data_IF_561467342884
#
_entry.id   IF_561467342884
#
_cell.length_a   1.000
_cell.length_b   1.000
_cell.length_c   1.000
_cell.angle_alpha   90.00
_cell.angle_beta   90.00
_cell.angle_gamma   90.00
#
_symmetry.space_group_name_H-M   'P 1'
#
loop_
_entity.id
_entity.type
_entity.pdbx_description
1 polymer ?
#
# COMPACT_ATOMS: atom_id res chain seq x y z
N UNK A 1 -48.85 -29.39 19.66
CA UNK A 1 -48.10 -28.11 20.58
C UNK A 1 -46.40 -29.13 20.54
N UNK A 2 -45.97 -28.40 19.88
CA UNK A 2 -45.08 -27.14 19.54
C UNK A 2 -43.79 -26.79 20.51
N UNK A 3 -42.71 -27.58 19.46
CA UNK A 3 -41.53 -26.26 19.60
C UNK A 3 -40.32 -27.32 18.64
N UNK A 4 -40.44 -26.93 17.29
CA UNK A 4 -38.65 -27.07 16.56
C UNK A 4 -38.08 -26.14 17.22
N UNK A 5 -36.76 -26.36 17.97
CA UNK A 5 -36.14 -25.18 17.53
C UNK A 5 -34.61 -25.89 16.71
N UNK A 6 -34.98 -25.09 15.53
CA UNK A 6 -33.63 -25.62 14.54
C UNK A 6 -33.10 -24.07 14.98
N UNK A 7 -31.69 -24.41 15.53
CA UNK A 7 -30.25 -23.91 16.07
C UNK A 7 -29.62 -24.02 14.33
N UNK A 8 -29.95 -23.10 13.74
CA UNK A 8 -29.22 -22.25 12.09
C UNK A 8 -28.03 -21.40 12.94
N UNK A 9 -27.19 -22.85 12.55
CA UNK A 9 -25.58 -22.63 13.15
C UNK A 9 -25.44 -21.28 11.59
N UNK A 10 -25.40 -20.06 12.49
CA UNK A 10 -24.89 -19.23 11.10
C UNK A 10 -23.28 -19.70 10.93
N UNK A 11 -22.81 -19.81 9.41
CA UNK A 11 -21.93 -20.06 9.05
C UNK A 11 -20.80 -19.20 9.25
N UNK A 12 -19.84 -19.07 9.47
CA UNK A 12 -18.28 -18.21 9.50
C UNK A 12 -17.20 -18.78 8.98
N UNK A 13 -17.73 -18.69 7.57
CA UNK A 13 -16.42 -19.68 6.91
C UNK A 13 -15.86 -18.75 5.75
N UNK A 14 -16.29 -17.87 4.94
CA UNK A 14 -15.69 -17.13 3.84
C UNK A 14 -14.88 -15.69 4.52
N UNK A 15 -15.71 -15.14 5.17
CA UNK A 15 -15.29 -13.63 5.64
C UNK A 15 -14.12 -13.65 6.64
N UNK A 16 -14.24 -13.86 7.51
CA UNK A 16 -13.44 -14.02 8.34
C UNK A 16 -11.95 -14.31 8.07
N UNK A 17 -11.85 -15.48 7.43
CA UNK A 17 -10.50 -16.07 6.68
C UNK A 17 -10.40 -15.38 5.58
N UNK A 18 -10.62 -14.40 4.69
CA UNK A 18 -10.52 -13.90 3.83
C UNK A 18 -9.59 -12.83 4.76
N UNK A 19 -10.96 -12.01 5.71
CA UNK A 19 -9.98 -10.91 6.29
C UNK A 19 -8.82 -11.10 7.08
N UNK A 20 -8.52 -12.57 7.44
CA UNK A 20 -7.82 -12.75 7.95
C UNK A 20 -6.22 -12.96 7.09
N UNK A 21 -6.59 -13.47 6.56
CA UNK A 21 -5.60 -13.57 5.04
C UNK A 21 -5.15 -12.48 4.22
N UNK A 22 -6.14 -11.58 4.35
CA UNK A 22 -5.49 -10.03 3.73
C UNK A 22 -4.98 -9.20 4.42
N UNK A 23 -4.70 -9.14 5.82
CA UNK A 23 -4.37 -8.67 7.01
C UNK A 23 -3.23 -8.94 6.97
N UNK A 24 -2.58 -10.25 6.83
CA UNK A 24 -1.48 -10.95 7.06
C UNK A 24 -0.01 -9.22 6.32
N UNK A 25 -0.60 -8.62 4.96
CA UNK A 25 -0.10 -7.57 4.31
C UNK A 25 -0.90 -6.50 4.23
N UNK A 26 -1.69 -6.16 5.18
CA UNK A 26 -2.63 -4.86 5.29
C UNK A 26 -3.47 -4.88 4.06
N UNK A 27 -3.66 -5.83 3.02
CA UNK A 27 -4.40 -5.52 2.32
C UNK A 27 -6.15 -5.08 2.19
N UNK A 28 -6.30 -5.79 3.24
CA UNK A 28 -7.68 -5.22 4.05
C UNK A 28 -7.67 -3.60 4.04
N UNK A 29 -6.93 -3.01 4.10
CA UNK A 29 -6.70 -1.39 4.12
C UNK A 29 -6.41 -0.76 2.89
N UNK A 30 -6.69 -1.48 1.57
CA UNK A 30 -6.41 -1.01 0.23
C UNK A 30 -7.72 -1.23 -0.81
N UNK A 31 -7.72 -0.33 -1.62
CA UNK A 31 -8.75 -0.14 -2.70
C UNK A 31 -9.01 -1.04 -3.10
N UNK A 32 -8.66 -2.22 -3.81
CA UNK A 32 -8.20 -3.75 -4.08
C UNK A 32 -7.31 -4.25 -2.93
N UNK A 33 -8.22 -5.20 -2.29
CA UNK A 33 -7.89 -6.03 -1.66
C UNK A 33 -7.94 -7.15 -2.04
N UNK A 34 -8.41 -8.01 -3.05
CA UNK A 34 -8.40 -9.38 -3.57
C UNK A 34 -7.05 -9.44 -3.99
N UNK A 35 -6.61 -8.03 -5.07
CA UNK A 35 -5.74 -8.24 -6.25
C UNK A 35 -4.46 -7.85 -5.28
N UNK A 36 -4.11 -6.58 -4.27
CA UNK A 36 -3.36 -7.00 -3.26
C UNK A 36 -2.66 -8.15 -2.92
N UNK A 37 -3.79 -9.13 -2.18
CA UNK A 37 -3.05 -10.53 -1.58
C UNK A 37 -3.26 -11.08 -2.33
N UNK A 38 -4.03 -11.47 -3.73
CA UNK A 38 -2.96 -12.53 -4.43
C UNK A 38 -1.71 -12.31 -5.09
N UNK A 39 -1.77 -10.90 -5.47
CA UNK A 39 -0.33 -10.22 -6.04
C UNK A 39 1.07 -10.18 -5.24
N UNK A 40 0.81 -9.81 -3.62
CA UNK A 40 1.47 -9.44 -2.73
C UNK A 40 1.71 -11.13 -2.22
N UNK A 41 0.76 -12.52 -2.32
CA UNK A 41 1.40 -13.97 -1.68
C UNK A 41 2.29 -14.51 -2.58
N UNK A 42 2.05 -13.96 -4.00
CA UNK A 42 2.95 -14.66 -5.15
C UNK A 42 4.18 -13.94 -4.71
N UNK A 43 4.84 -13.00 -4.29
CA UNK A 43 5.96 -12.70 -4.35
C UNK A 43 6.62 -13.35 -2.65
N UNK A 44 5.32 -12.86 -2.09
CA UNK A 44 6.19 -12.55 -0.31
C UNK A 44 5.94 -14.03 0.45
N UNK A 45 7.14 -14.92 -0.16
CA UNK A 45 6.92 -16.77 0.37
C UNK A 45 7.24 -16.65 1.79
N UNK A 46 8.12 -15.79 2.44
CA UNK A 46 8.50 -16.28 3.86
C UNK A 46 7.54 -15.59 4.60
N UNK A 47 6.88 -15.80 5.76
CA UNK A 47 6.46 -15.07 6.85
C UNK A 47 7.44 -14.73 8.26
N UNK A 48 8.84 -15.14 7.67
CA UNK A 48 9.86 -14.28 8.75
C UNK A 48 10.03 -13.34 8.53
N UNK A 49 10.30 -12.55 7.54
CA UNK A 49 10.71 -11.06 7.25
C UNK A 49 9.45 -9.99 7.24
N UNK A 50 8.72 -10.89 7.06
CA UNK A 50 6.91 -9.80 8.06
C UNK A 50 6.86 -9.59 9.27
N UNK A 51 7.95 -10.69 10.10
CA UNK A 51 8.01 -10.81 11.70
C UNK A 51 8.67 -9.59 11.87
N UNK A 52 9.39 -8.81 11.49
CA UNK A 52 10.50 -8.25 11.32
C UNK A 52 10.80 -6.93 11.70
N UNK A 53 10.04 -6.63 10.52
CA UNK A 53 9.87 -5.07 9.86
C UNK A 53 8.83 -5.20 8.91
N UNK A 54 8.50 -3.87 9.11
CA UNK A 54 6.67 -3.63 7.92
C UNK A 54 7.15 -3.19 6.27
N UNK A 55 8.93 -2.77 6.15
CA UNK A 55 8.84 -2.10 5.38
C UNK A 55 8.49 -3.03 3.85
N UNK A 56 9.15 -4.65 4.07
CA UNK A 56 8.99 -5.64 3.12
C UNK A 56 7.39 -5.22 2.07
N UNK A 57 6.72 -5.21 3.32
CA UNK A 57 5.13 -4.77 2.97
C UNK A 57 4.75 -3.49 1.30
N UNK A 58 5.74 -2.09 2.10
CA UNK A 58 5.67 -1.50 1.16
C UNK A 58 6.47 -1.53 -0.46
N UNK A 59 7.85 -2.23 0.48
CA UNK A 59 8.33 -2.43 -1.40
C UNK A 59 7.60 -3.34 -2.12
N UNK A 60 7.24 -4.39 -1.64
CA UNK A 60 6.65 -5.49 -2.71
C UNK A 60 5.50 -4.93 -2.97
N UNK A 61 4.67 -4.05 -2.39
CA UNK A 61 3.45 -3.72 -3.35
C UNK A 61 3.91 -2.93 -5.07
N UNK A 62 5.16 -1.79 -4.25
CA UNK A 62 5.54 -1.12 -5.21
C UNK A 62 6.02 -1.80 -6.36
N UNK A 63 6.65 -2.76 -6.15
CA UNK A 63 7.61 -3.98 -7.29
C UNK A 63 6.67 -4.39 -8.02
N UNK A 64 5.30 -4.97 -7.58
CA UNK A 64 3.90 -5.64 -8.22
C UNK A 64 3.65 -4.80 -9.01
N UNK A 65 3.76 -3.35 -9.03
CA UNK A 65 3.29 -2.63 -10.01
C UNK A 65 4.16 -2.59 -10.81
N UNK A 66 5.32 -2.56 -10.33
CA UNK A 66 6.56 -2.45 -11.47
C UNK A 66 6.48 -3.67 -12.66
N UNK A 67 6.76 -4.89 -11.92
CA UNK A 67 6.52 -5.88 -12.99
C UNK A 67 5.73 -5.84 -13.55
N UNK A 68 4.50 -5.56 -13.56
CA UNK A 68 2.91 -5.53 -13.67
C UNK A 68 3.64 -4.66 -14.85
N UNK A 69 3.90 -3.11 -14.68
CA UNK A 69 4.33 -1.81 -16.14
C UNK A 69 5.97 -2.93 -16.51
N UNK A 70 6.84 -3.37 -16.84
CA UNK A 70 7.67 -4.06 -16.91
C UNK A 70 7.35 -4.80 -18.33
N UNK A 71 6.24 -5.91 -18.01
CA UNK A 71 5.72 -6.83 -18.63
C UNK A 71 4.68 -6.35 -19.60
N UNK A 72 4.07 -5.23 -19.24
CA UNK A 72 3.58 -4.20 -20.85
C UNK A 72 4.44 -3.67 -21.43
N UNK A 73 5.33 -3.37 -20.79
CA UNK A 73 6.06 -2.33 -21.85
C UNK A 73 7.39 -3.09 -22.81
N UNK A 74 7.42 -4.68 -22.60
CA UNK A 74 8.80 -5.73 -22.80
C UNK A 74 7.82 -6.45 -23.55
N UNK A 75 6.38 -6.89 -23.37
CA UNK A 75 5.79 -7.89 -23.86
C UNK A 75 4.70 -7.63 -24.32
N UNK A 76 3.78 -7.14 -23.83
CA UNK A 76 2.18 -6.54 -24.37
C UNK A 76 2.54 -5.96 -25.86
N UNK A 77 2.69 -4.76 -25.29
CA UNK A 77 2.79 -3.44 -26.54
C UNK A 77 3.96 -4.19 -27.77
N UNK A 78 5.32 -4.34 -27.49
CA UNK A 78 6.00 -4.79 -28.35
C UNK A 78 5.28 -6.44 -29.59
N UNK A 79 4.16 -7.05 -28.90
CA UNK A 79 3.59 -7.62 -29.23
C UNK A 79 2.33 -7.26 -30.15
N UNK A 80 1.35 -5.96 -29.33
CA UNK A 80 0.60 -5.53 -30.17
C UNK A 80 1.34 -4.56 -31.29
N UNK A 81 1.89 -4.33 -31.39
CA UNK A 81 2.72 -3.44 -32.51
C UNK A 81 3.12 -3.90 -33.64
N UNK A 82 3.30 -5.62 -33.29
CA UNK A 82 3.84 -6.23 -34.29
C UNK A 82 2.28 -6.49 -35.36
N UNK A 83 1.31 -6.89 -35.10
CA UNK A 83 0.32 -6.96 -35.33
C UNK A 83 -0.07 -5.26 -35.53
N UNK A 84 -0.36 -4.53 -35.60
CA UNK A 84 -0.57 -3.06 -35.68
C UNK A 84 -0.13 -2.09 -36.89
N UNK A 85 0.92 -3.07 -37.80
CA UNK A 85 2.12 -3.05 -38.59
C UNK A 85 1.89 -1.43 -39.86
N UNK A 86 0.69 -1.44 -39.97
CA UNK A 86 -0.16 -0.30 -41.08
C UNK A 86 -1.32 0.07 -40.45
N UNK A 87 -1.71 -0.21 -38.94
CA UNK A 87 -2.78 0.78 -38.15
C UNK A 87 -2.60 2.06 -38.10
N UNK A 88 -2.49 3.25 -38.81
CA UNK A 88 -2.00 4.38 -38.60
C UNK A 88 -3.05 5.03 -37.35
N UNK A 89 -3.94 4.69 -36.68
CA UNK A 89 -4.45 5.00 -35.48
C UNK A 89 -4.21 4.09 -34.36
N UNK A 90 -3.76 2.74 -34.17
CA UNK A 90 -3.95 2.00 -33.32
C UNK A 90 -2.13 2.01 -33.08
N UNK A 91 -1.09 2.47 -33.84
CA UNK A 91 0.46 2.61 -33.79
C UNK A 91 0.70 3.54 -33.27
N UNK A 92 0.37 4.85 -33.38
CA UNK A 92 0.86 5.84 -32.22
C UNK A 92 0.25 5.70 -31.17
N UNK A 93 -0.95 4.98 -30.73
CA UNK A 93 -1.49 4.95 -29.44
C UNK A 93 -0.29 3.99 -28.31
N UNK A 94 0.03 3.26 -29.32
CA UNK A 94 0.51 1.75 -28.57
C UNK A 94 2.21 2.57 -28.34
N UNK A 95 2.74 3.47 -28.95
CA UNK A 95 3.49 4.02 -28.66
C UNK A 95 3.59 5.37 -27.82
N UNK A 96 2.39 5.70 -27.73
CA UNK A 96 2.09 6.44 -25.71
C UNK A 96 1.82 5.79 -25.32
N UNK A 97 1.10 5.24 -25.35
CA UNK A 97 1.24 4.41 -24.01
C UNK A 97 2.53 3.56 -23.73
N UNK A 98 3.57 3.10 -24.59
CA UNK A 98 4.36 2.68 -23.81
C UNK A 98 5.25 3.69 -23.39
N UNK A 99 5.40 5.20 -23.76
CA UNK A 99 5.98 5.94 -23.07
C UNK A 99 5.39 6.48 -21.93
N UNK A 100 4.02 6.32 -21.34
CA UNK A 100 3.49 6.62 -20.27
C UNK A 100 3.77 5.43 -19.40
N UNK A 101 4.11 4.41 -19.80
CA UNK A 101 4.07 3.35 -19.69
C UNK A 101 5.69 2.69 -18.79
N UNK A 102 6.43 3.94 -19.76
CA UNK A 102 7.80 3.55 -19.33
C UNK A 102 8.35 4.72 -18.03
N UNK A 103 7.54 6.04 -17.85
CA UNK A 103 7.83 7.30 -17.73
C UNK A 103 7.12 6.57 -15.93
N UNK A 104 5.73 6.03 -15.69
CA UNK A 104 5.07 5.04 -14.67
C UNK A 104 6.03 4.13 -14.10
N UNK A 105 6.81 3.20 -14.73
CA UNK A 105 7.84 2.15 -14.29
C UNK A 105 9.15 3.17 -13.30
N UNK A 106 9.49 4.37 -13.98
CA UNK A 106 10.47 5.18 -13.93
C UNK A 106 10.39 5.66 -12.00
N UNK A 107 9.11 6.34 -12.52
CA UNK A 107 8.25 7.03 -11.12
C UNK A 107 8.21 5.97 -9.93
N UNK A 108 7.44 5.53 -10.14
CA UNK A 108 7.67 3.62 -9.28
C UNK A 108 8.87 2.95 -8.92
N UNK A 109 9.97 3.58 -9.56
CA UNK A 109 11.05 3.14 -9.30
C UNK A 109 11.83 4.08 -8.56
N UNK A 110 11.76 5.00 -8.51
CA UNK A 110 12.41 6.53 -7.85
C UNK A 110 11.82 6.39 -6.07
N UNK A 111 10.17 5.94 -6.21
CA UNK A 111 9.68 5.24 -4.90
C UNK A 111 9.99 4.18 -4.19
N UNK A 112 10.74 3.43 -4.96
CA UNK A 112 10.98 2.36 -4.68
C UNK A 112 12.57 2.40 -3.95
N UNK A 113 13.33 3.27 -4.92
CA UNK A 113 14.24 3.77 -4.48
C UNK A 113 14.73 4.49 -2.50
N UNK A 114 13.71 5.21 -2.63
CA UNK A 114 13.50 6.21 -1.29
C UNK A 114 13.51 4.97 0.17
N UNK A 115 12.70 4.23 -0.52
CA UNK A 115 12.56 3.14 0.95
C UNK A 115 13.90 2.53 1.47
N UNK A 116 15.20 2.60 0.26
CA UNK A 116 16.46 2.49 0.44
C UNK A 116 16.33 0.46 0.71
N UNK A 117 17.40 0.28 0.95
CA UNK A 117 17.55 -1.55 0.38
C UNK A 117 17.10 -2.36 1.54
N UNK A 118 17.35 -1.10 2.94
CA UNK A 118 17.19 -1.59 4.49
C UNK A 118 15.39 -1.33 4.98
N UNK A 119 14.64 -0.95 4.19
CA UNK A 119 13.19 -0.59 4.19
C UNK A 119 12.79 -0.74 5.88
N UNK A 120 13.46 0.63 6.55
CA UNK A 120 13.01 0.88 7.66
C UNK A 120 11.90 2.06 7.51
N UNK A 121 10.84 1.83 6.31
CA UNK A 121 9.94 2.93 6.27
C UNK A 121 9.23 3.57 7.36
N UNK A 122 9.57 3.25 8.67
CA UNK A 122 9.11 4.13 10.16
C UNK A 122 10.25 5.37 9.99
N UNK A 123 11.23 5.31 9.17
CA UNK A 123 12.12 6.83 8.85
C UNK A 123 11.99 7.72 7.86
N UNK A 124 11.14 6.74 7.46
CA UNK A 124 10.72 7.92 6.24
C UNK A 124 10.40 9.68 6.69
N UNK A 125 11.18 10.95 6.26
CA UNK A 125 10.60 12.05 6.12
C UNK A 125 8.77 12.03 6.19
N UNK A 126 8.51 12.79 6.26
CA UNK A 126 7.07 13.49 5.57
C UNK A 126 7.40 13.88 4.24
N UNK A 127 8.59 14.56 3.93
CA UNK A 127 8.84 15.19 2.25
C UNK A 127 9.08 14.16 1.67
N UNK A 128 9.62 12.72 2.08
CA UNK A 128 10.16 11.68 1.19
C UNK A 128 8.49 10.94 1.09
N UNK A 129 7.56 10.85 2.37
CA UNK A 129 6.56 10.31 1.74
C UNK A 129 5.27 10.95 0.87
N UNK A 130 5.79 12.49 0.77
CA UNK A 130 4.86 12.86 -0.03
C UNK A 130 5.48 13.32 -1.54
N UNK A 131 6.64 12.95 -1.96
CA UNK A 131 7.39 12.42 -2.97
C UNK A 131 6.64 11.40 -3.35
N UNK A 132 6.84 10.07 -2.48
CA UNK A 132 6.83 8.57 -3.05
C UNK A 132 5.26 8.78 -3.51
N UNK A 133 4.33 9.47 -2.81
CA UNK A 133 2.93 9.33 -3.26
C UNK A 133 2.95 10.25 -4.12
N UNK A 134 3.43 11.49 -4.58
CA UNK A 134 3.30 12.00 -5.70
C UNK A 134 3.48 11.48 -6.88
N UNK A 135 5.22 10.21 -6.61
CA UNK A 135 5.31 9.78 -8.20
C UNK A 135 4.37 9.11 -8.20
N UNK A 136 3.82 7.88 -7.27
CA UNK A 136 2.90 6.84 -7.51
C UNK A 136 1.71 7.09 -7.71
N UNK A 137 1.06 8.39 -7.93
CA UNK A 137 0.29 9.11 -8.09
C UNK A 137 0.31 9.55 -10.20
N UNK A 138 1.52 10.23 -10.16
CA UNK A 138 2.08 10.25 -11.33
C UNK A 138 2.01 8.99 -12.28
N UNK A 139 2.71 7.73 -11.49
CA UNK A 139 2.33 7.15 -12.36
C UNK A 139 1.00 5.71 -12.65
N UNK A 140 0.18 6.31 -11.89
CA UNK A 140 -1.15 6.00 -11.69
C UNK A 140 -2.03 7.14 -12.82
N UNK A 141 -1.86 8.00 -13.08
CA UNK A 141 -1.90 9.01 -13.97
C UNK A 141 -1.35 8.60 -15.19
N UNK A 142 -0.54 8.30 -15.41
CA UNK A 142 0.42 8.05 -17.02
C UNK A 142 -0.23 6.86 -17.41
N UNK A 143 -0.50 5.79 -16.52
CA UNK A 143 -1.12 4.40 -16.72
C UNK A 143 -3.01 4.29 -16.99
N UNK A 144 -4.08 5.70 -16.43
CA UNK A 144 -4.79 5.64 -16.89
C UNK A 144 -4.80 6.63 -17.92
N UNK A 145 -3.95 7.02 -18.52
CA UNK A 145 -4.17 8.25 -20.12
C UNK A 145 -3.24 7.18 -21.26
N UNK A 146 -2.47 5.85 -20.97
CA UNK A 146 -2.75 4.70 -21.67
C UNK A 146 -3.70 4.13 -21.96
N UNK A 147 -4.55 3.49 -21.00
CA UNK A 147 -5.95 2.77 -20.77
C UNK A 147 -6.77 3.73 -21.65
N UNK A 148 -7.27 5.29 -21.47
CA UNK A 148 -8.11 5.73 -22.21
C UNK A 148 -7.38 5.99 -23.81
N UNK A 149 -6.29 6.10 -24.17
CA UNK A 149 -6.01 6.29 -25.18
C UNK A 149 -6.52 4.85 -26.42
N UNK A 150 -6.20 3.87 -25.56
CA UNK A 150 -6.35 2.61 -26.28
C UNK A 150 -8.08 2.39 -25.90
N UNK A 151 -8.82 2.85 -25.33
CA UNK A 151 -10.17 3.01 -25.10
C UNK A 151 -11.11 3.90 -25.87
N UNK A 152 -10.37 4.69 -26.44
CA UNK A 152 -10.62 5.18 -27.74
C UNK A 152 -10.61 5.02 -29.18
N UNK A 153 -9.98 3.80 -29.26
CA UNK A 153 -10.04 3.09 -30.83
C UNK A 153 -11.09 2.00 -30.92
N UNK A 154 -12.19 2.73 -31.70
CA UNK A 154 -13.20 1.73 -31.97
C UNK A 154 -13.24 0.66 -32.50
N UNK A 155 -14.19 0.15 -31.69
CA UNK A 155 -14.38 -1.51 -31.85
C UNK A 155 -14.31 -2.12 -33.66
N UNK A 156 -14.88 -1.47 -34.21
CA UNK A 156 -15.21 -1.35 -35.77
C UNK A 156 -14.04 -0.92 -36.43
N UNK A 157 -12.82 -0.48 -35.99
CA UNK A 157 -11.71 0.04 -36.62
C UNK A 157 -10.46 -1.10 -36.36
N UNK A 158 -10.48 -1.97 -35.62
CA UNK A 158 -9.76 -3.10 -35.45
C UNK A 158 -10.39 -4.71 -35.18
N UNK A 159 -9.87 -5.43 -36.04
CA UNK A 159 -10.57 -7.06 -35.99
C UNK A 159 -9.65 -7.71 -35.45
N UNK A 160 -9.74 -8.86 -35.07
CA UNK A 160 -9.24 -10.55 -35.25
C UNK A 160 -8.17 -10.12 -34.05
N UNK A 161 -6.71 -10.66 -34.33
CA UNK A 161 -5.68 -10.64 -33.56
C UNK A 161 -5.01 -9.53 -33.20
N UNK A 162 -5.22 -8.04 -33.98
CA UNK A 162 -4.92 -6.64 -33.54
C UNK A 162 -5.68 -6.66 -32.44
N UNK A 163 -6.92 -6.74 -32.28
CA UNK A 163 -8.16 -6.52 -31.63
C UNK A 163 -7.57 -6.67 -30.20
N UNK A 164 -7.44 -8.13 -30.11
CA UNK A 164 -6.94 -9.13 -29.41
C UNK A 164 -5.84 -8.71 -28.43
N UNK A 165 -4.60 -8.32 -29.66
CA UNK A 165 -3.43 -7.60 -28.75
C UNK A 165 -3.73 -6.12 -27.99
N UNK A 166 -4.34 -5.36 -28.74
CA UNK A 166 -5.11 -3.66 -27.90
C UNK A 166 -5.76 -4.06 -26.67
N UNK A 167 -6.51 -4.98 -26.83
CA UNK A 167 -7.35 -5.36 -25.20
C UNK A 167 -6.78 -6.19 -24.20
N UNK A 168 -5.63 -7.01 -24.59
CA UNK A 168 -4.54 -7.48 -23.42
C UNK A 168 -3.93 -6.48 -23.58
N UNK A 169 -3.34 -5.77 -23.57
CA UNK A 169 -2.55 -4.05 -23.13
C UNK A 169 -3.40 -3.12 -22.50
N UNK A 170 -4.56 -2.89 -22.91
CA UNK A 170 -5.93 -2.35 -22.20
C UNK A 170 -5.97 -2.83 -20.64
N UNK A 171 -6.21 -4.03 -20.54
CA UNK A 171 -6.11 -4.99 -19.43
C UNK A 171 -5.05 -5.33 -18.31
N UNK A 172 -4.14 -5.35 -19.03
CA UNK A 172 -2.66 -5.24 -18.50
C UNK A 172 -2.37 -3.66 -17.64
N UNK A 173 -2.79 -2.80 -18.27
CA UNK A 173 -2.34 -1.05 -17.95
C UNK A 173 -3.28 -1.24 -17.05
N UNK A 174 -4.51 -1.35 -17.11
CA UNK A 174 -5.56 -1.34 -15.90
C UNK A 174 -5.17 -1.67 -15.10
N UNK A 175 -4.93 -3.15 -15.03
CA UNK A 175 -4.39 -3.84 -13.85
C UNK A 175 -3.03 -3.52 -12.77
N UNK A 176 -2.03 -2.84 -13.95
CA UNK A 176 -1.18 -2.29 -13.21
C UNK A 176 -1.62 -1.01 -12.38
N UNK A 177 -2.14 -0.22 -13.14
CA UNK A 177 -3.10 0.80 -12.71
C UNK A 177 -3.44 0.38 -11.13
N UNK A 178 -4.65 -0.81 -11.27
CA UNK A 178 -4.79 -1.14 -9.68
C UNK A 178 -3.77 -1.57 -8.88
N UNK A 179 -3.08 -2.24 -9.49
CA UNK A 179 -1.51 -2.52 -8.12
C UNK A 179 -0.76 -1.36 -7.79
N UNK A 180 -0.97 -0.06 -8.23
CA UNK A 180 -0.46 1.01 -8.04
C UNK A 180 -1.25 2.25 -6.88
N UNK A 181 -2.44 2.18 -6.96
CA UNK A 181 -3.74 2.79 -6.22
C UNK A 181 -3.54 1.91 -4.74
N UNK A 182 -3.17 0.14 -5.20
CA UNK A 182 -3.29 -0.07 -3.45
C UNK A 182 -1.76 0.15 -2.79
N UNK A 183 -0.51 0.39 -3.78
CA UNK A 183 0.81 0.82 -2.99
C UNK A 183 0.03 2.31 -2.04
N UNK A 184 -0.53 3.12 -3.14
CA UNK A 184 -1.07 4.33 -2.44
C UNK A 184 -1.79 4.21 -1.31
N UNK A 185 -2.46 3.34 -0.93
CA UNK A 185 -3.09 3.42 -0.08
C UNK A 185 -2.45 2.64 0.98
N UNK A 186 -1.56 1.69 0.85
CA UNK A 186 -0.66 1.41 2.23
C UNK A 186 0.15 2.26 2.16
N UNK A 187 0.84 2.95 1.14
CA UNK A 187 1.51 4.32 1.67
C UNK A 187 0.89 5.07 2.52
N UNK A 188 -0.18 5.72 2.85
CA UNK A 188 -1.17 6.43 3.24
C UNK A 188 -1.31 6.20 4.70
N UNK A 189 -1.66 5.02 4.50
CA UNK A 189 -1.99 4.27 5.81
C UNK A 189 -0.64 3.93 6.19
N UNK A 190 0.12 4.27 6.36
CA UNK A 190 1.81 3.79 6.93
C UNK A 190 1.73 4.00 8.55
N UNK A 191 1.29 5.11 8.86
CA UNK A 191 0.94 4.92 10.49
C UNK A 191 0.21 3.89 11.09
N UNK A 192 -1.01 3.42 10.29
CA UNK A 192 -1.66 2.70 10.93
C UNK A 192 -0.79 1.21 10.96
N UNK A 193 -0.24 1.10 9.12
CA UNK A 193 0.68 -0.24 9.48
C UNK A 193 1.32 -0.58 10.45
N UNK A 194 2.61 0.88 10.78
CA UNK A 194 3.50 0.79 11.75
C UNK A 194 3.05 0.36 13.10
N UNK A 195 2.01 1.30 13.46
CA UNK A 195 1.64 1.46 14.88
C UNK A 195 0.97 -0.35 15.05
N UNK A 196 -0.01 -0.62 14.23
CA UNK A 196 -0.22 -2.03 14.72
C UNK A 196 0.70 -3.18 14.19
N UNK A 197 1.66 -2.88 13.57
CA UNK A 197 3.28 -3.58 13.53
C UNK A 197 3.74 -3.17 14.75
N UNK A 198 4.51 -2.25 15.58
CA UNK A 198 4.67 -2.83 16.43
C UNK A 198 4.52 -2.93 17.81
N UNK A 199 3.04 -2.10 17.99
CA UNK A 199 2.17 -2.45 19.09
C UNK A 199 1.19 -4.05 18.80
N UNK A 200 1.27 -4.77 18.37
CA UNK A 200 0.29 -5.87 18.06
C UNK A 200 -1.05 -5.83 19.24
N UNK A 201 -2.13 -5.73 18.69
CA UNK A 201 -3.07 -6.30 20.35
C UNK A 201 -2.81 -6.95 20.57
N UNK A 202 -2.59 -7.54 21.72
CA UNK A 202 -2.67 -8.87 22.21
C UNK A 202 -4.51 -8.98 22.90
N UNK A 203 -5.25 -9.44 22.10
CA UNK A 203 -6.39 -9.94 22.39
C UNK A 203 -5.86 -11.00 23.74
N UNK A 204 -5.39 -10.87 24.59
CA UNK A 204 -5.67 -11.39 25.85
C UNK A 204 -7.42 -11.32 26.44
N UNK A 205 -7.89 -11.98 26.29
CA UNK A 205 -9.60 -12.38 27.23
C UNK A 205 -8.77 -11.93 28.38
N UNK A 206 -9.52 -11.14 29.09
CA UNK A 206 -8.70 -10.70 30.32
C UNK A 206 -7.51 -9.59 31.19
N UNK A 207 -7.59 -8.54 30.39
CA UNK A 207 -6.59 -7.28 31.30
C UNK A 207 -7.45 -6.10 30.69
N UNK A 208 -8.20 -5.22 30.97
CA UNK A 208 -8.38 -4.18 31.73
C UNK A 208 -7.37 -3.22 31.73
N UNK A 209 -6.84 -2.72 30.76
CA UNK A 209 -5.64 -1.78 30.71
C UNK A 209 -5.46 -0.89 29.47
N UNK A 210 -5.79 -0.37 29.92
CA UNK A 210 -6.06 1.38 29.15
C UNK A 210 -4.72 1.46 28.35
N UNK A 211 -4.59 1.88 27.19
CA UNK A 211 -3.07 1.96 26.70
C UNK A 211 -2.72 3.70 26.70
N UNK A 212 -2.39 3.55 27.85
CA UNK A 212 -1.52 5.14 28.17
C UNK A 212 0.12 4.92 28.25
N UNK A 213 0.59 5.90 27.71
CA UNK A 213 1.98 6.16 27.56
C UNK A 213 2.69 5.63 28.40
N UNK A 214 3.62 4.46 28.12
CA UNK A 214 4.50 4.04 29.50
C UNK A 214 5.46 5.05 29.54
N UNK A 215 5.08 6.09 29.38
CA UNK A 215 6.44 7.36 30.13
C UNK A 215 5.94 7.07 32.20
N UNK A 216 7.32 6.64 32.41
CA UNK A 216 7.76 6.31 33.79
C UNK A 216 7.12 6.81 34.32
N UNK A 217 5.65 6.47 35.26
CA UNK A 217 5.21 7.39 36.35
C UNK A 217 6.06 7.94 37.42
N UNK A 218 7.17 6.57 37.71
CA UNK A 218 7.84 6.98 38.87
C UNK A 218 9.35 8.27 38.34
N UNK A 219 9.04 8.52 37.22
CA UNK A 219 10.12 9.33 37.08
C UNK A 219 9.37 11.25 36.71
N UNK A 220 7.52 10.77 36.15
CA UNK A 220 7.12 11.87 36.56
C UNK A 220 6.72 12.50 37.70
N UNK A 221 6.39 11.24 38.46
CA UNK A 221 6.22 11.93 39.96
C UNK A 221 7.72 12.42 40.91
N UNK A 222 8.26 11.72 40.51
CA UNK A 222 9.84 12.32 41.20
C UNK A 222 10.75 13.67 40.41
N UNK A 223 9.84 14.16 39.08
CA UNK A 223 10.67 15.42 38.84
C UNK A 223 9.30 16.20 39.17
N UNK A 224 8.09 16.16 39.34
CA UNK A 224 7.22 16.72 39.96
C UNK A 224 6.92 16.93 41.63
N UNK A 225 7.50 15.61 42.75
CA UNK A 225 7.93 16.45 43.71
C UNK A 225 9.34 17.14 44.06
N UNK A 226 10.22 16.83 43.04
CA UNK A 226 11.74 17.53 43.16
C UNK A 226 11.20 19.19 42.66
N UNK A 227 9.89 19.42 41.79
CA UNK A 227 10.30 21.00 41.39
C UNK A 227 9.02 21.40 43.04
N UNK A 228 7.97 20.61 43.73
CA UNK A 228 7.79 21.01 45.00
C UNK A 228 8.33 21.35 45.79
N UNK A 229 9.28 20.28 46.32
CA UNK A 229 10.56 20.53 47.14
C UNK A 229 11.63 21.74 46.99
N UNK A 230 11.52 22.14 45.47
CA UNK A 230 12.49 23.37 45.36
C UNK A 230 11.82 24.77 45.68
N UNK A 231 10.56 24.33 44.93
CA UNK A 231 9.32 26.10 45.37
C UNK A 231 9.24 25.78 46.50
N UNK A 232 9.15 24.86 47.86
CA UNK A 232 9.38 25.20 49.09
C UNK A 232 10.67 25.87 49.92
N UNK A 233 11.61 25.43 49.30
CA UNK A 233 12.79 26.09 49.08
C UNK A 233 13.13 27.39 49.18
N UNK A 234 12.24 27.60 47.87
CA UNK A 234 12.89 29.33 47.62
C UNK A 234 11.29 30.16 48.56
N UNK A 235 10.21 29.30 48.70
CA UNK A 235 9.74 30.21 49.75
C UNK A 235 10.10 30.53 50.92
N UNK A 236 10.69 29.31 51.56
CA UNK A 236 11.64 29.65 53.12
C UNK A 236 12.72 30.63 52.84
N UNK A 237 13.51 30.71 51.86
CA UNK A 237 14.48 31.68 51.27
C UNK A 237 14.18 33.09 51.47
N UNK A 238 13.10 33.17 50.85
CA UNK A 238 12.78 34.46 50.31
C UNK A 238 11.98 35.10 51.51
N UNK A 239 11.10 34.22 52.30
CA UNK A 239 11.13 34.62 53.89
C UNK A 239 11.63 34.92 54.71
N UNK A 240 13.21 34.11 55.01
CA UNK A 240 14.25 34.86 55.77
C UNK A 240 15.18 35.53 55.64
N UNK A 241 14.79 36.19 54.58
CA UNK A 241 15.40 37.71 53.69
C UNK A 241 14.49 38.51 54.61
N UNK A 242 13.13 38.76 54.83
CA UNK A 242 12.51 40.00 55.30
C UNK A 242 12.39 39.53 57.23
#
# INVERSE_FOLDING_TARGET
>A
MMLSSMSKRREPERVDVYVSRSSRYYCHLTMYPELCYDSMSSIMNSTLVLRSTPGPIFSTSLQVAINALDNIATISIPRALSFATNNSLVRPRLFDCLAWVQDSSSRLNKSLGTLGVDSNVGWLTYEEMDNMNAWTLGATSNALKCFLALEEIDDDVVEGEEKRRVEEVKLGVEKARKYMVNSIWLLERRETILFDFYNPFIEDEESYVLPYYNFDYRFLVSLYSGLYIFLALLYFLFWRTK
#
